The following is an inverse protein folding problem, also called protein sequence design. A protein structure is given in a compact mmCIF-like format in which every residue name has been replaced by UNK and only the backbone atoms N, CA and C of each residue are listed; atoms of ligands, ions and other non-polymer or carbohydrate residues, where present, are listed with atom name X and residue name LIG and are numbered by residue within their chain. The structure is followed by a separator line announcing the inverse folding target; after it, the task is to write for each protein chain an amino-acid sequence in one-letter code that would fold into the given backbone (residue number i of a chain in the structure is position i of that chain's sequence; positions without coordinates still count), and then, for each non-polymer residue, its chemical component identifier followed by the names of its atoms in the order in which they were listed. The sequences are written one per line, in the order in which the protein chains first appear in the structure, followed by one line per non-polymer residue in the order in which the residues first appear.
data_IF_150173711171
#
_entry.id   IF_150173711171
#
_cell.length_a   1.000
_cell.length_b   1.000
_cell.length_c   1.000
_cell.angle_alpha   90.00
_cell.angle_beta   90.00
_cell.angle_gamma   90.00
#
_symmetry.space_group_name_H-M   'P 1'
#
loop_
_entity.id
_entity.type
_entity.pdbx_description
1 polymer ?
#
# COMPACT_ATOMS: atom_id res chain seq x y z
N UNK A 1 72.47 11.74 -5.27
CA UNK A 1 71.30 11.91 -6.86
C UNK A 1 70.04 11.47 -6.08
N UNK A 2 68.81 12.09 -5.71
CA UNK A 2 67.88 11.85 -5.43
C UNK A 2 67.02 11.66 -6.95
N UNK A 3 66.45 10.51 -7.09
CA UNK A 3 65.34 10.54 -7.75
C UNK A 3 63.74 10.16 -7.42
N UNK A 4 62.80 10.74 -7.53
CA UNK A 4 61.83 10.58 -6.71
C UNK A 4 60.76 9.48 -6.41
N UNK A 5 60.37 9.22 -5.86
CA UNK A 5 58.70 8.49 -5.51
C UNK A 5 57.66 9.35 -6.66
N UNK A 6 57.37 8.50 -7.61
CA UNK A 6 56.10 8.88 -8.02
C UNK A 6 54.91 8.30 -7.20
N UNK A 7 53.67 9.36 -6.56
CA UNK A 7 52.79 8.87 -5.91
C UNK A 7 51.79 8.73 -7.27
N UNK A 8 51.15 7.83 -7.73
CA UNK A 8 50.36 7.47 -7.98
C UNK A 8 49.05 8.13 -7.28
N UNK A 9 48.42 8.82 -7.53
CA UNK A 9 47.12 9.26 -6.74
C UNK A 9 45.86 8.82 -7.42
N UNK A 10 46.06 7.46 -7.01
CA UNK A 10 44.44 6.91 -7.43
C UNK A 10 43.15 8.14 -7.09
N UNK A 11 43.11 8.56 -7.92
CA UNK A 11 41.51 8.94 -7.68
C UNK A 11 40.24 8.01 -7.56
N UNK A 12 40.26 8.12 -6.34
CA UNK A 12 39.33 7.84 -6.06
C UNK A 12 37.98 7.68 -6.08
N UNK A 13 36.67 7.13 -6.79
CA UNK A 13 35.54 8.04 -7.16
C UNK A 13 35.09 7.55 -5.71
N UNK A 14 34.71 8.77 -5.24
CA UNK A 14 33.64 8.50 -4.02
C UNK A 14 32.29 7.89 -4.55
N UNK A 15 32.11 6.36 -4.53
CA UNK A 15 30.99 5.62 -4.66
C UNK A 15 30.34 6.40 -3.65
N UNK A 16 29.39 7.14 -3.94
CA UNK A 16 28.63 8.17 -3.02
C UNK A 16 27.70 6.30 -3.07
N UNK A 17 27.23 5.74 -1.51
CA UNK A 17 26.45 4.75 -1.51
C UNK A 17 25.06 5.50 -1.17
N UNK A 18 23.96 5.53 -1.95
CA UNK A 18 22.82 6.13 -1.85
C UNK A 18 22.13 5.43 -0.93
N UNK A 19 21.23 5.56 -0.19
CA UNK A 19 20.22 4.64 0.89
C UNK A 19 19.26 4.16 0.57
N UNK A 20 18.50 3.00 0.26
CA UNK A 20 17.24 2.48 -0.32
C UNK A 20 16.31 3.83 -0.53
N UNK A 21 16.07 4.02 0.42
CA UNK A 21 14.96 4.99 0.88
C UNK A 21 15.27 6.22 -0.73
N UNK A 22 16.24 6.81 -1.53
CA UNK A 22 17.12 7.60 -2.43
C UNK A 22 15.98 6.84 -3.45
N UNK A 23 15.46 5.31 -3.84
CA UNK A 23 14.17 4.99 -4.54
C UNK A 23 12.88 4.49 -4.38
N UNK A 24 12.36 5.52 -2.65
CA UNK A 24 11.13 5.04 -2.48
C UNK A 24 10.74 6.46 -3.12
N UNK A 25 9.72 6.75 -4.05
CA UNK A 25 8.58 7.63 -3.81
C UNK A 25 7.47 7.26 -3.02
N UNK A 26 7.36 8.27 -1.78
CA UNK A 26 6.40 8.44 -0.61
C UNK A 26 6.02 9.75 -1.09
N UNK A 27 5.54 10.70 -2.03
CA UNK A 27 4.76 12.09 -2.40
C UNK A 27 3.28 11.37 -2.78
N UNK A 28 2.83 10.51 -2.15
CA UNK A 28 1.30 10.82 -1.88
C UNK A 28 0.34 11.61 -1.94
N UNK A 29 -0.73 11.22 -2.90
CA UNK A 29 -1.89 12.51 -3.06
C UNK A 29 -3.24 11.87 -2.31
N UNK A 30 -3.63 12.63 -1.29
CA UNK A 30 -5.18 12.41 -1.02
C UNK A 30 -5.94 12.44 -2.34
N UNK A 31 -6.65 11.48 -2.43
CA UNK A 31 -7.25 11.43 -3.35
C UNK A 31 -8.88 10.91 -2.98
N UNK A 32 -9.76 11.61 -3.64
CA UNK A 32 -11.50 11.52 -3.64
C UNK A 32 -11.96 10.20 -4.34
N UNK A 33 -12.52 9.22 -3.87
CA UNK A 33 -13.30 7.86 -4.82
C UNK A 33 -14.38 8.25 -4.11
N UNK A 34 -15.56 7.94 -4.99
CA UNK A 34 -16.95 7.77 -4.87
C UNK A 34 -17.18 6.07 -5.83
N UNK A 35 -17.77 5.85 -4.86
CA UNK A 35 -18.68 4.46 -4.95
C UNK A 35 -20.13 3.91 -4.23
N UNK A 36 -20.44 4.66 -5.50
CA UNK A 36 -22.18 4.66 -4.88
C UNK A 36 -22.64 5.91 -3.68
N UNK A 37 -22.95 5.94 -2.63
CA UNK A 37 -23.07 6.52 -1.67
C UNK A 37 -21.82 6.23 -0.88
N UNK A 38 -20.83 5.99 -1.03
CA UNK A 38 -19.50 5.90 -0.30
C UNK A 38 -18.86 6.85 -0.60
N UNK A 39 -18.60 7.91 0.12
CA UNK A 39 -16.94 8.92 -0.48
C UNK A 39 -15.90 8.56 0.38
N UNK A 40 -14.75 8.05 0.01
CA UNK A 40 -13.85 7.70 0.71
C UNK A 40 -12.48 8.45 0.02
N UNK A 41 -11.23 8.96 0.74
CA UNK A 41 -10.01 9.21 0.79
C UNK A 41 -9.02 8.16 0.62
N UNK A 42 -7.88 8.13 -0.19
CA UNK A 42 -7.05 7.14 -0.21
C UNK A 42 -5.86 8.08 -0.32
N UNK A 43 -4.83 8.15 0.53
CA UNK A 43 -3.28 8.46 0.33
C UNK A 43 -2.69 7.41 -0.39
N UNK A 44 -2.13 7.69 -2.32
CA UNK A 44 -1.80 6.98 -3.08
C UNK A 44 -0.91 7.47 -4.09
N UNK A 45 -0.16 7.05 -5.14
CA UNK A 45 0.42 7.46 -5.66
C UNK A 45 -0.02 7.73 -7.29
N UNK A 46 0.19 8.72 -7.64
CA UNK A 46 -0.62 9.35 -9.03
C UNK A 46 0.35 8.84 -10.36
N UNK A 47 1.23 8.30 -10.64
CA UNK A 47 1.93 7.79 -11.62
C UNK A 47 2.80 6.56 -10.90
N UNK A 48 3.03 5.90 -11.66
CA UNK A 48 3.89 4.62 -11.63
C UNK A 48 5.82 5.14 -11.55
N UNK A 49 6.53 4.20 -10.14
CA UNK A 49 7.72 4.21 -10.20
C UNK A 49 8.24 3.40 -11.10
N UNK A 50 9.61 3.24 -11.14
CA UNK A 50 10.09 2.46 -11.91
C UNK A 50 10.62 1.15 -11.73
N UNK A 51 9.94 0.65 -10.28
CA UNK A 51 10.22 -0.59 -9.35
C UNK A 51 8.50 -1.22 -9.60
N UNK A 52 8.58 -2.35 -9.94
CA UNK A 52 7.72 -3.25 -9.98
C UNK A 52 6.90 -3.72 -9.08
N UNK A 53 7.69 -3.93 -8.08
CA UNK A 53 7.57 -4.25 -6.09
C UNK A 53 6.68 -3.11 -5.81
N UNK A 54 6.49 -1.91 -6.05
CA UNK A 54 5.93 -0.67 -5.78
C UNK A 54 4.49 -0.29 -6.04
N UNK A 55 4.56 -1.05 -7.46
CA UNK A 55 3.12 -0.88 -8.03
C UNK A 55 1.88 -0.90 -7.24
N UNK A 56 1.77 -1.57 -5.88
CA UNK A 56 0.63 -1.27 -5.11
C UNK A 56 0.47 -0.23 -3.96
N UNK A 57 0.85 0.64 -4.23
CA UNK A 57 1.09 2.40 -4.07
C UNK A 57 0.25 3.05 -4.88
N UNK A 58 -0.36 2.61 -6.10
CA UNK A 58 -1.20 2.83 -7.05
C UNK A 58 -2.62 2.36 -6.81
N UNK A 59 -3.25 2.99 -7.22
CA UNK A 59 -5.22 2.76 -7.36
C UNK A 59 -5.28 1.85 -9.11
N UNK A 60 -5.24 0.75 -8.63
CA UNK A 60 -5.26 -0.05 -10.01
C UNK A 60 -6.98 -0.08 -10.58
N UNK A 61 -7.08 0.18 -12.00
CA UNK A 61 -8.31 0.53 -12.49
C UNK A 61 -9.57 -1.03 -12.30
N UNK A 62 -8.57 -1.83 -12.23
CA UNK A 62 -9.40 -3.44 -11.50
C UNK A 62 -10.05 -2.95 -10.46
N UNK A 63 -9.58 -2.21 -9.27
CA UNK A 63 -10.19 -2.42 -7.89
C UNK A 63 -11.13 -1.19 -8.19
N UNK A 64 -11.16 0.08 -8.45
CA UNK A 64 -12.07 0.94 -9.00
C UNK A 64 -13.43 0.22 -9.53
N UNK A 65 -12.97 -0.86 -10.84
CA UNK A 65 -14.52 -1.44 -11.25
C UNK A 65 -15.19 -2.36 -9.86
N UNK A 66 -14.01 -3.28 -9.49
CA UNK A 66 -14.74 -4.23 -7.94
C UNK A 66 -15.26 -3.54 -7.47
N UNK A 67 -14.85 -2.02 -6.54
CA UNK A 67 -15.47 -1.24 -5.55
C UNK A 67 -17.27 -1.01 -5.89
N UNK A 68 -16.91 -0.02 -7.36
CA UNK A 68 -18.03 0.05 -8.11
C UNK A 68 -19.13 -1.16 -8.50
N UNK A 69 -18.77 -2.39 -8.56
CA UNK A 69 -19.65 -3.86 -8.37
C UNK A 69 -20.25 -3.67 -6.59
N UNK A 70 -19.15 -3.90 -5.80
CA UNK A 70 -19.69 -3.89 -4.70
C UNK A 70 -20.24 -2.59 -4.21
N UNK A 71 -20.34 -1.93 -4.09
CA UNK A 71 -21.26 -0.38 -3.76
C UNK A 71 -22.79 -1.14 -4.23
N UNK A 72 -22.89 -1.23 -5.22
CA UNK A 72 -24.30 -2.12 -6.23
C UNK A 72 -25.07 -3.22 -5.31
N UNK A 73 -23.43 -3.87 -4.42
CA UNK A 73 -24.14 -5.09 -4.34
C UNK A 73 -23.98 -5.71 -2.58
N UNK A 74 -23.74 -3.88 -1.63
CA UNK A 74 -23.50 -4.21 -0.69
C UNK A 74 -24.40 -5.05 0.57
N UNK A 75 -25.47 -5.80 -0.02
CA UNK A 75 -26.34 -7.28 0.74
C UNK A 75 -25.19 -8.30 1.12
N UNK A 76 -24.17 -8.37 -0.09
CA UNK A 76 -23.59 -9.58 0.04
C UNK A 76 -22.37 -9.19 1.11
N UNK A 77 -22.05 -8.11 1.82
CA UNK A 77 -20.73 -7.92 2.49
C UNK A 77 -21.39 -8.37 3.89
N UNK A 78 -22.16 -7.51 4.33
CA UNK A 78 -22.87 -7.33 5.28
C UNK A 78 -23.02 -8.72 6.48
N UNK A 79 -22.34 -8.56 7.36
CA UNK A 79 -21.62 -9.33 8.37
C UNK A 79 -20.86 -10.28 8.40
N UNK A 80 -19.89 -10.29 7.00
CA UNK A 80 -19.18 -10.98 6.67
C UNK A 80 -17.54 -10.83 7.44
N UNK A 81 -16.86 -11.59 7.80
CA UNK A 81 -15.32 -11.68 7.41
C UNK A 81 -14.68 -11.93 6.22
N UNK A 82 -14.08 -10.72 6.30
CA UNK A 82 -13.44 -10.57 4.36
C UNK A 82 -12.04 -10.34 4.87
N UNK A 83 -11.32 -11.42 3.55
CA UNK A 83 -9.74 -10.73 3.74
C UNK A 83 -9.63 -10.45 2.22
N UNK A 84 -8.49 -9.12 2.31
CA UNK A 84 -8.43 -8.91 0.87
C UNK A 84 -6.84 -9.38 0.57
N UNK A 85 -6.48 -10.01 -0.33
CA UNK A 85 -5.49 -10.20 -0.77
C UNK A 85 -4.33 -9.48 -1.56
N UNK A 86 -3.06 -8.95 -1.66
CA UNK A 86 -2.87 -7.86 -2.54
C UNK A 86 -3.19 -6.54 -2.82
N UNK A 87 -3.83 -5.99 -1.19
CA UNK A 87 -4.87 -4.95 -0.77
C UNK A 87 -3.92 -3.56 -1.83
N UNK A 88 -2.68 -3.46 -1.81
CA UNK A 88 -2.26 -2.24 -2.04
C UNK A 88 -2.40 -0.95 -1.41
N UNK A 89 -3.27 0.14 -2.20
CA UNK A 89 -3.38 1.17 -1.11
C UNK A 89 -4.86 0.77 -0.20
N UNK A 90 -5.44 -0.40 -0.60
CA UNK A 90 -6.67 -0.87 0.60
C UNK A 90 -8.02 -0.14 -0.05
N UNK A 91 -8.02 0.13 -1.48
CA UNK A 91 -9.29 0.80 -1.51
C UNK A 91 -10.40 -0.46 -1.73
N UNK A 92 -9.92 -1.45 -1.79
CA UNK A 92 -11.50 -2.13 -1.74
C UNK A 92 -11.91 -2.98 -0.53
N UNK A 93 -10.72 -3.09 0.24
CA UNK A 93 -11.13 -3.66 1.86
C UNK A 93 -11.51 -2.55 2.34
N UNK A 94 -11.40 -1.66 2.68
CA UNK A 94 -11.42 -0.08 3.52
C UNK A 94 -13.09 0.15 3.01
N UNK A 95 -13.27 -0.31 1.85
CA UNK A 95 -14.78 0.40 1.26
C UNK A 95 -15.85 -0.87 2.29
N UNK A 96 -15.11 -2.36 1.98
CA UNK A 96 -15.89 -3.34 2.93
C UNK A 96 -16.00 -3.15 3.77
N UNK A 97 -14.95 -2.50 5.09
CA UNK A 97 -15.17 -2.22 6.23
C UNK A 97 -15.89 -2.02 6.81
N UNK A 98 -17.25 -1.25 6.31
CA UNK A 98 -17.96 -0.16 6.43
C UNK A 98 -19.65 -1.19 6.74
N UNK A 99 -19.61 -2.10 5.61
CA UNK A 99 -20.56 -3.19 6.04
C UNK A 99 -20.15 -4.10 6.30
N UNK A 100 -18.88 -4.96 6.04
CA UNK A 100 -18.41 -6.41 6.71
C UNK A 100 -18.04 -6.32 8.61
N UNK A 101 -18.48 -7.20 9.21
CA UNK A 101 -17.93 -7.69 10.47
C UNK A 101 -16.31 -7.57 10.91
N UNK A 102 -15.60 -8.02 9.98
CA UNK A 102 -14.38 -7.71 9.65
C UNK A 102 -13.62 -8.20 8.43
N UNK A 103 -12.55 -7.45 8.30
CA UNK A 103 -11.73 -6.90 7.29
C UNK A 103 -10.04 -6.82 7.81
N UNK A 104 -9.39 -8.00 6.89
CA UNK A 104 -7.98 -7.96 7.06
C UNK A 104 -7.57 -7.82 5.63
N UNK A 105 -6.92 -7.00 5.61
CA UNK A 105 -5.80 -6.43 4.33
C UNK A 105 -4.92 -7.00 4.37
N UNK A 106 -4.22 -7.48 2.98
CA UNK A 106 -2.92 -8.30 3.38
C UNK A 106 -2.04 -7.34 2.00
N UNK A 107 -0.65 -7.46 2.14
CA UNK A 107 0.20 -7.25 1.17
C UNK A 107 1.38 -7.87 1.48
N UNK A 108 2.19 -8.06 0.54
CA UNK A 108 3.70 -8.94 0.72
C UNK A 108 4.50 -7.46 0.81
N UNK A 109 4.34 -6.39 0.28
CA UNK A 109 5.66 -5.64 0.10
C UNK A 109 5.67 -4.50 1.69
N UNK A 110 6.75 -4.55 2.57
CA UNK A 110 6.52 -3.76 3.70
C UNK A 110 7.03 -2.09 2.92
N UNK A 111 6.32 -1.50 1.93
CA UNK A 111 6.36 -0.05 1.91
C UNK A 111 4.84 0.08 1.12
N UNK A 112 4.17 -0.72 0.63
CA UNK A 112 2.52 -1.19 0.18
C UNK A 112 2.28 -1.09 1.93
N UNK A 113 2.85 -1.80 2.77
CA UNK A 113 1.49 -2.10 3.80
C UNK A 113 2.03 -0.73 4.67
N UNK A 114 2.82 -0.01 4.45
CA UNK A 114 3.20 1.65 5.36
C UNK A 114 1.91 2.27 4.70
N UNK A 115 2.01 2.45 3.14
CA UNK A 115 0.70 3.75 2.99
C UNK A 115 -0.56 2.90 3.05
N UNK A 116 -1.02 1.51 2.93
CA UNK A 116 -2.10 0.49 3.31
C UNK A 116 -2.62 0.89 5.16
N UNK A 117 -1.53 0.95 5.88
CA UNK A 117 -1.87 1.43 7.41
C UNK A 117 -1.92 2.50 7.42
N UNK A 118 -1.17 3.47 6.71
CA UNK A 118 -2.14 5.19 6.44
C UNK A 118 -3.40 5.59 6.11
N UNK A 119 -3.64 4.19 5.30
CA UNK A 119 -4.80 4.69 4.62
C UNK A 119 -6.16 4.60 5.81
N UNK A 120 -5.68 3.22 6.58
CA UNK A 120 -6.51 2.39 7.57
C UNK A 120 -6.54 3.47 8.43
N UNK A 121 -5.68 4.31 8.93
CA UNK A 121 -5.74 4.94 10.37
C UNK A 121 -6.75 6.26 9.78
N UNK A 122 -6.62 6.99 8.51
CA UNK A 122 -7.32 7.67 8.14
C UNK A 122 -8.54 7.44 8.37
N UNK A 123 -9.06 6.44 8.19
CA UNK A 123 -10.79 6.01 8.12
C UNK A 123 -10.82 5.44 9.56
N UNK A 124 -9.44 5.05 10.68
CA UNK A 124 -9.93 4.63 11.76
C UNK A 124 -11.04 5.69 12.88
N UNK A 125 -10.38 7.25 12.52
CA UNK A 125 -11.17 7.94 13.04
C UNK A 125 -12.64 8.41 12.99
N UNK A 126 -13.05 8.50 11.70
CA UNK A 126 -14.57 8.09 11.15
C UNK A 126 -15.33 7.23 11.35
N UNK A 127 -15.27 6.45 12.09
CA UNK A 127 -16.16 5.14 11.64
C UNK A 127 -16.74 5.40 13.04
N UNK A 128 -18.25 5.11 13.17
CA UNK A 128 -19.12 5.00 13.92
C UNK A 128 -19.05 3.26 14.82
N UNK A 129 -19.52 3.39 15.98
CA UNK A 129 -19.04 2.27 16.86
C UNK A 129 -19.82 0.73 16.48
N UNK A 130 -20.13 1.02 15.17
CA UNK A 130 -20.35 -0.31 14.81
C UNK A 130 -19.73 -1.14 13.10
N UNK A 131 -18.31 -0.36 13.28
CA UNK A 131 -17.60 -1.01 12.13
C UNK A 131 -16.81 -1.83 12.43
N UNK A 132 -16.61 -2.70 11.21
CA UNK A 132 -15.77 -3.83 11.50
C UNK A 132 -14.36 -3.60 11.88
N UNK A 133 -13.80 -5.01 12.78
CA UNK A 133 -12.30 -4.92 12.47
C UNK A 133 -11.71 -4.44 11.62
N UNK A 134 -10.71 -3.70 11.50
CA UNK A 134 -10.29 -3.31 10.38
C UNK A 134 -8.51 -3.46 10.40
N UNK A 135 -7.45 -4.33 9.99
CA UNK A 135 -6.42 -4.60 9.97
C UNK A 135 -5.74 -5.01 8.65
N UNK A 136 -4.52 -4.87 9.02
CA UNK A 136 -3.22 -5.20 7.46
C UNK A 136 -2.31 -5.73 8.46
N UNK A 137 -2.11 -6.80 7.57
CA UNK A 137 -0.87 -7.77 7.98
C UNK A 137 -0.02 -8.25 6.78
N UNK A 138 0.94 -8.33 6.95
CA UNK A 138 1.89 -8.74 5.81
C UNK A 138 1.62 -10.32 5.48
N UNK A 139 1.79 -10.35 3.83
CA UNK A 139 0.63 -12.09 3.51
C UNK A 139 1.72 -11.78 2.31
N UNK A 140 2.75 -13.01 1.94
CA UNK A 140 3.34 -13.46 0.75
C UNK A 140 2.90 -14.39 0.53
N UNK A 141 2.57 -14.29 -1.24
CA UNK A 141 1.75 -15.64 -1.82
C UNK A 141 2.54 -16.73 -2.11
N UNK A 142 1.98 -18.05 -1.69
CA UNK A 142 2.61 -19.19 -1.61
C UNK A 142 3.31 -19.68 -0.66
N UNK A 143 4.18 -18.23 0.08
CA UNK A 143 4.66 -18.50 1.72
C UNK A 143 4.04 -19.24 2.57
N UNK A 144 4.66 -20.44 2.67
CA UNK A 144 3.92 -21.05 3.94
C UNK A 144 4.06 -20.83 5.26
N UNK A 145 4.85 -19.73 5.48
CA UNK A 145 5.54 -19.64 6.71
C UNK A 145 4.38 -18.29 7.54
N UNK A 146 3.68 -17.81 6.52
CA UNK A 146 2.45 -16.39 6.44
C UNK A 146 1.43 -17.32 6.94
N UNK A 147 1.35 -18.84 6.83
CA UNK A 147 -0.28 -19.26 7.26
C UNK A 147 -0.28 -19.55 8.57
N UNK A 148 0.41 -18.83 9.43
CA UNK A 148 0.51 -19.09 10.95
C UNK A 148 -0.51 -18.77 11.80
#
# INVERSE_FOLDING_TARGET
MERRKEEEAAEGDEIVCLDESFFINDNYQLTTFTFGSQVLQFFCLQFSSTDFDLTGQLVWPGAVLLNNYLSKNVKMLQGLSVIELGSGVGITGILCSRFCHEVVLTDHNKEVLKILNKNIELHSSSVTPSCAGLLAEKLEWGNDDDMG
#
